data_IF_195033956138
#
_entry.id   IF_195033956138
#
_cell.length_a   1.000
_cell.length_b   1.000
_cell.length_c   1.000
_cell.angle_alpha   90.00
_cell.angle_beta   90.00
_cell.angle_gamma   90.00
#
_symmetry.space_group_name_H-M   'P 1'
#
loop_
_entity.id
_entity.type
_entity.pdbx_description
1 polymer ?
#
# COMPACT_ATOMS: atom_id res chain seq x y z
N UNK A 1 32.45 -8.86 -10.78
CA UNK A 1 31.65 -8.33 -9.79
C UNK A 1 30.58 -9.36 -9.69
N UNK A 2 30.54 -9.60 -8.05
CA UNK A 2 29.59 -10.42 -8.01
C UNK A 2 27.94 -9.63 -7.50
N UNK A 3 27.24 -9.69 -8.51
CA UNK A 3 25.84 -9.00 -8.37
C UNK A 3 25.07 -9.29 -7.40
N UNK A 4 24.69 -8.04 -6.18
CA UNK A 4 24.35 -8.54 -4.89
C UNK A 4 22.33 -8.04 -5.93
N UNK A 5 21.44 -9.13 -5.70
CA UNK A 5 19.81 -8.88 -5.91
C UNK A 5 18.88 -8.56 -5.04
N UNK A 6 18.34 -7.03 -5.04
CA UNK A 6 17.43 -6.74 -4.19
C UNK A 6 16.16 -7.20 -4.40
N UNK A 7 15.75 -8.00 -3.22
CA UNK A 7 14.38 -8.73 -4.02
C UNK A 7 13.58 -8.29 -2.36
N UNK A 8 12.24 -8.08 -2.35
CA UNK A 8 11.43 -7.74 -1.36
C UNK A 8 10.99 -9.30 -0.93
N UNK A 9 11.00 -8.87 0.86
CA UNK A 9 10.64 -10.10 1.68
C UNK A 9 9.31 -10.33 1.67
N UNK A 10 8.46 -11.44 1.40
CA UNK A 10 6.84 -11.11 0.68
C UNK A 10 6.32 -11.39 1.85
N UNK A 11 6.70 -12.14 2.88
CA UNK A 11 6.36 -12.53 4.14
C UNK A 11 6.22 -11.75 5.43
N UNK A 12 5.85 -11.91 6.46
CA UNK A 12 5.87 -11.55 8.12
C UNK A 12 7.14 -12.16 8.83
N UNK A 13 8.10 -11.00 9.46
CA UNK A 13 8.82 -11.97 9.98
C UNK A 13 8.94 -12.77 11.16
N UNK A 14 7.26 -12.74 11.42
CA UNK A 14 7.20 -13.89 12.45
C UNK A 14 6.41 -15.21 12.00
N UNK A 15 6.44 -15.40 10.11
CA UNK A 15 6.03 -16.14 9.87
C UNK A 15 7.33 -17.42 9.39
N UNK A 16 8.08 -17.47 10.18
CA UNK A 16 9.45 -18.38 9.97
C UNK A 16 9.50 -19.65 9.16
N UNK A 17 8.31 -19.72 9.22
CA UNK A 17 8.40 -21.90 8.12
C UNK A 17 7.97 -21.22 6.50
N UNK A 18 7.12 -20.00 6.74
CA UNK A 18 6.85 -18.30 5.15
C UNK A 18 8.17 -18.64 4.76
N UNK A 19 8.83 -18.04 5.79
CA UNK A 19 10.32 -17.19 4.79
C UNK A 19 11.74 -18.04 4.62
N UNK A 20 11.31 -19.42 5.33
CA UNK A 20 12.24 -20.84 5.18
C UNK A 20 12.12 -20.88 3.32
N UNK A 21 10.35 -21.74 3.29
CA UNK A 21 10.34 -21.87 2.10
C UNK A 21 10.75 -20.85 0.84
N UNK A 22 10.32 -19.37 1.14
CA UNK A 22 10.57 -18.41 0.27
C UNK A 22 11.98 -18.25 -0.31
N UNK A 23 13.14 -18.39 0.81
CA UNK A 23 14.33 -18.52 0.71
C UNK A 23 14.82 -20.07 0.03
N UNK A 24 14.44 -21.16 0.27
CA UNK A 24 14.77 -22.01 -0.16
C UNK A 24 14.66 -21.84 -1.76
N UNK A 25 13.19 -21.51 -2.02
CA UNK A 25 12.65 -21.25 -3.90
C UNK A 25 13.19 -20.46 -4.26
N UNK A 26 13.89 -19.43 -3.71
CA UNK A 26 15.27 -18.76 -4.24
C UNK A 26 16.40 -19.03 -4.54
N UNK A 27 17.06 -20.10 -3.57
CA UNK A 27 18.44 -20.88 -3.29
C UNK A 27 17.72 -21.68 -4.89
N UNK A 28 16.98 -22.58 -4.96
CA UNK A 28 16.71 -23.24 -6.14
C UNK A 28 17.14 -22.18 -7.73
N UNK A 29 16.77 -20.97 -7.42
CA UNK A 29 17.09 -20.20 -8.60
C UNK A 29 18.01 -19.31 -8.74
N UNK A 30 19.35 -20.15 -7.95
CA UNK A 30 20.64 -19.31 -7.93
C UNK A 30 20.55 -18.15 -6.89
N UNK A 31 19.72 -18.28 -6.24
CA UNK A 31 19.50 -16.91 -4.77
C UNK A 31 20.50 -17.06 -3.72
N UNK A 32 21.07 -16.74 -2.93
CA UNK A 32 21.12 -17.42 -1.32
C UNK A 32 21.10 -15.77 -0.68
N UNK A 33 19.85 -15.95 0.64
CA UNK A 33 20.21 -14.35 0.88
C UNK A 33 21.38 -14.20 1.80
N UNK A 34 21.73 -13.22 2.01
CA UNK A 34 23.65 -12.42 2.57
C UNK A 34 23.51 -11.42 3.26
N UNK A 35 21.83 -10.61 3.31
CA UNK A 35 21.83 -9.30 4.53
C UNK A 35 20.56 -9.29 4.64
N UNK A 36 19.88 -8.62 5.42
CA UNK A 36 18.70 -7.66 5.25
C UNK A 36 18.62 -6.02 5.20
N UNK A 37 17.93 -5.53 4.69
CA UNK A 37 18.15 -3.94 4.64
C UNK A 37 17.65 -3.58 6.10
N UNK A 38 18.69 -2.77 6.75
CA UNK A 38 18.02 -2.72 8.27
C UNK A 38 17.02 -1.56 7.96
N UNK A 39 16.62 -0.45 6.88
CA UNK A 39 15.77 -0.38 6.84
C UNK A 39 14.18 -0.25 6.37
N UNK A 40 14.30 -1.83 5.58
CA UNK A 40 13.14 -2.35 4.64
C UNK A 40 13.19 -3.50 4.90
N UNK A 41 11.97 -4.15 4.30
CA UNK A 41 11.88 -5.75 4.58
C UNK A 41 12.23 -5.94 2.91
N UNK A 42 13.71 -5.54 2.48
CA UNK A 42 14.57 -5.77 1.15
C UNK A 42 15.75 -7.04 1.83
N UNK A 43 15.58 -7.95 0.94
CA UNK A 43 17.15 -8.94 1.57
C UNK A 43 17.96 -8.68 0.30
N UNK A 44 19.21 -8.74 0.59
CA UNK A 44 20.43 -8.63 -0.44
C UNK A 44 20.82 -10.43 -0.63
N UNK A 45 20.48 -10.47 -1.82
CA UNK A 45 20.68 -12.08 -2.81
C UNK A 45 22.15 -12.18 -3.33
N UNK A 46 22.98 -12.93 -3.19
CA UNK A 46 23.93 -12.95 -3.78
C UNK A 46 23.49 -14.11 -5.06
N UNK A 47 24.12 -14.12 -6.31
CA UNK A 47 23.95 -14.83 -7.04
C UNK A 47 25.06 -16.27 -7.11
N UNK A 48 24.32 -17.19 -6.92
CA UNK A 48 24.81 -18.79 -6.51
C UNK A 48 24.54 -19.80 -7.71
N UNK A 49 25.55 -20.76 -7.77
CA UNK A 49 24.75 -21.80 -8.48
C UNK A 49 23.88 -22.51 -7.69
N UNK A 50 22.75 -22.52 -8.57
CA UNK A 50 21.50 -23.19 -8.72
C UNK A 50 22.21 -25.01 -7.99
N UNK A 51 21.22 -24.96 -6.69
CA UNK A 51 21.13 -26.28 -6.12
C UNK A 51 19.54 -26.64 -5.24
N UNK A 52 19.69 -27.62 -5.09
CA UNK A 52 18.86 -27.93 -3.41
C UNK A 52 19.57 -27.32 -1.84
N UNK A 53 18.72 -26.35 -1.48
CA UNK A 53 19.30 -25.76 0.12
C UNK A 53 18.18 -25.86 0.66
N UNK A 54 18.28 -26.52 2.08
CA UNK A 54 17.75 -26.17 3.10
C UNK A 54 17.93 -25.03 3.99
N UNK A 55 16.72 -24.26 4.23
CA UNK A 55 16.79 -22.98 5.26
C UNK A 55 16.38 -23.60 6.62
N UNK A 56 17.10 -22.99 7.66
CA UNK A 56 16.54 -23.09 9.48
C UNK A 56 16.74 -21.48 9.59
N UNK A 57 15.34 -20.89 10.23
CA UNK A 57 15.33 -19.66 10.94
C UNK A 57 15.94 -20.01 12.75
N UNK A 58 16.17 -19.58 13.01
CA UNK A 58 16.28 -19.95 14.39
C UNK A 58 16.09 -18.56 14.96
N UNK A 59 15.64 -18.42 16.56
CA UNK A 59 15.98 -17.45 17.23
C UNK A 59 16.69 -17.13 18.54
N UNK A 60 17.57 -16.04 18.43
CA UNK A 60 18.00 -15.38 19.46
C UNK A 60 17.58 -14.86 20.33
N UNK A 61 18.44 -15.46 21.71
CA UNK A 61 17.17 -14.25 22.39
C UNK A 61 17.46 -13.21 23.20
N UNK A 62 18.37 -12.18 22.50
CA UNK A 62 18.74 -10.93 22.37
C UNK A 62 18.58 -10.65 20.79
N UNK A 63 18.22 -8.95 20.79
CA UNK A 63 17.78 -8.66 19.45
C UNK A 63 19.54 -8.69 19.08
N UNK A 64 19.79 -9.01 18.18
CA UNK A 64 21.42 -8.71 17.58
C UNK A 64 21.25 -7.58 16.37
N UNK A 65 22.30 -7.03 16.51
CA UNK A 65 22.84 -5.53 15.83
C UNK A 65 23.91 -6.57 15.65
N UNK A 66 24.84 -5.56 14.05
CA UNK A 66 25.85 -5.86 13.51
C UNK A 66 27.44 -5.95 14.28
N UNK A 67 27.15 -5.31 15.79
CA UNK A 67 28.17 -4.83 16.39
C UNK A 67 28.30 -6.17 17.75
N UNK A 68 27.30 -6.91 17.58
CA UNK A 68 26.71 -7.98 18.10
C UNK A 68 26.81 -9.47 17.61
N UNK A 69 27.19 -9.06 16.16
CA UNK A 69 28.10 -10.54 15.47
C UNK A 69 29.18 -11.16 16.25
N UNK A 70 30.07 -9.88 16.94
CA UNK A 70 31.46 -10.80 17.45
C UNK A 70 31.22 -10.91 19.35
N UNK A 71 30.21 -10.93 19.70
CA UNK A 71 29.76 -11.24 20.92
C UNK A 71 30.14 -12.93 21.00
N UNK A 72 31.54 -13.30 22.13
CA UNK A 72 31.46 -14.91 22.78
C UNK A 72 30.50 -15.56 22.45
N UNK A 73 29.30 -15.60 23.47
CA UNK A 73 27.91 -16.30 23.36
C UNK A 73 27.17 -16.34 21.73
N UNK A 74 27.31 -15.59 21.32
CA UNK A 74 26.96 -15.57 20.16
C UNK A 74 27.61 -16.20 19.31
N UNK A 75 29.15 -16.19 18.75
CA UNK A 75 29.87 -17.04 17.94
C UNK A 75 29.82 -18.50 19.10
N UNK A 76 29.76 -19.13 19.75
CA UNK A 76 29.60 -20.14 20.41
C UNK A 76 28.10 -20.79 19.98
N UNK A 77 27.37 -19.63 20.13
CA UNK A 77 26.05 -20.84 19.59
C UNK A 77 25.86 -20.88 18.11
N UNK A 78 26.69 -20.20 17.29
CA UNK A 78 26.72 -20.50 15.48
C UNK A 78 27.59 -21.43 15.51
N UNK A 79 28.55 -22.11 16.97
CA UNK A 79 29.40 -23.08 16.44
C UNK A 79 28.57 -24.31 16.66
N UNK A 80 28.26 -24.44 17.84
CA UNK A 80 27.12 -25.23 18.18
C UNK A 80 25.83 -25.97 17.08
N UNK A 81 25.38 -24.68 15.94
CA UNK A 81 24.46 -25.04 15.08
C UNK A 81 25.38 -25.71 14.08
N UNK A 82 26.69 -24.92 13.70
CA UNK A 82 27.32 -25.40 12.64
C UNK A 82 27.93 -27.00 12.43
N UNK A 83 28.34 -27.53 14.10
CA UNK A 83 28.22 -28.81 14.27
C UNK A 83 27.01 -29.68 14.12
N UNK A 84 26.29 -29.23 13.96
CA UNK A 84 24.60 -29.92 13.11
C UNK A 84 24.62 -30.11 12.10
N UNK A 85 25.41 -29.36 10.87
CA UNK A 85 25.74 -29.16 9.32
C UNK A 85 24.93 -27.40 8.93
N UNK A 86 24.73 -27.03 10.22
CA UNK A 86 23.44 -25.44 9.17
C UNK A 86 25.21 -24.97 9.11
N UNK A 87 24.86 -24.09 8.35
CA UNK A 87 26.06 -22.72 7.50
C UNK A 87 25.19 -21.59 8.30
N UNK A 88 25.71 -21.16 8.77
CA UNK A 88 25.65 -19.37 9.26
C UNK A 88 25.43 -18.07 8.16
N UNK A 89 24.41 -17.75 7.56
CA UNK A 89 24.43 -17.05 6.77
C UNK A 89 24.02 -15.80 7.32
N UNK A 90 23.35 -14.95 7.86
CA UNK A 90 23.10 -13.73 8.32
C UNK A 90 21.95 -13.57 9.60
N UNK A 91 21.92 -12.87 10.49
CA UNK A 91 21.26 -11.79 11.14
C UNK A 91 19.83 -11.14 10.53
N UNK A 92 18.95 -10.92 11.27
CA UNK A 92 17.99 -10.23 11.27
C UNK A 92 16.89 -10.16 12.29
N UNK A 93 17.33 -8.74 12.91
CA UNK A 93 16.84 -8.59 14.75
C UNK A 93 17.36 -9.69 15.38
N UNK A 94 16.63 -9.91 16.08
CA UNK A 94 16.77 -11.58 16.71
C UNK A 94 16.99 -12.72 15.73
N UNK A 95 16.71 -12.59 14.78
CA UNK A 95 16.49 -13.78 13.47
C UNK A 95 18.02 -14.35 13.09
N UNK A 96 18.09 -15.23 13.41
CA UNK A 96 19.33 -16.07 12.90
C UNK A 96 19.21 -17.12 11.67
N UNK A 97 19.37 -16.97 10.43
CA UNK A 97 19.47 -17.58 9.51
C UNK A 97 20.39 -18.71 8.74
N UNK A 98 19.97 -19.73 8.68
CA UNK A 98 21.11 -20.71 8.76
C UNK A 98 20.92 -21.58 6.90
N UNK A 99 21.51 -21.89 6.39
CA UNK A 99 21.12 -22.84 5.33
C UNK A 99 21.88 -23.84 5.33
N UNK A 100 21.51 -25.22 4.71
CA UNK A 100 22.45 -26.22 4.74
C UNK A 100 22.20 -26.63 2.80
N UNK A 101 23.40 -27.21 2.09
CA UNK A 101 23.40 -27.66 0.43
C UNK A 101 23.79 -29.24 0.69
N UNK A 102 23.12 -29.88 1.52
CA UNK A 102 23.33 -31.43 1.01
C UNK A 102 21.59 -31.58 0.95
N UNK A 103 21.64 -33.28 0.40
CA UNK A 103 20.41 -33.24 -0.13
C UNK A 103 19.39 -33.74 0.92
N UNK A 104 19.88 -34.53 2.05
CA UNK A 104 18.99 -34.41 3.03
C UNK A 104 18.81 -33.18 4.78
N UNK A 105 17.74 -32.55 4.86
CA UNK A 105 17.80 -31.81 5.26
C UNK A 105 18.46 -32.30 6.72
N UNK A 106 19.31 -31.60 6.98
CA UNK A 106 20.42 -31.59 9.22
C UNK A 106 18.95 -31.56 9.83
N UNK A 107 19.72 -32.19 11.28
CA UNK A 107 18.50 -32.00 12.09
C UNK A 107 17.92 -30.77 13.18
N UNK A 108 16.35 -30.78 13.00
CA UNK A 108 15.81 -29.50 13.74
C UNK A 108 17.06 -29.30 14.97
N UNK A 109 17.30 -27.93 15.29
CA UNK A 109 18.09 -27.47 16.31
C UNK A 109 16.78 -27.66 17.83
N UNK A 110 17.35 -28.72 18.64
CA UNK A 110 16.54 -28.65 19.81
C UNK A 110 16.72 -27.85 20.57
N UNK A 111 15.68 -26.90 20.75
CA UNK A 111 15.14 -25.90 21.24
C UNK A 111 13.82 -25.57 22.13
N UNK A 112 13.51 -24.97 23.22
CA UNK A 112 12.46 -24.96 23.49
C UNK A 112 11.07 -23.76 22.35
N UNK A 113 10.56 -24.46 22.00
CA UNK A 113 9.60 -24.03 21.00
C UNK A 113 8.33 -22.94 22.29
N UNK A 114 8.70 -22.64 23.01
CA UNK A 114 7.72 -21.78 23.59
C UNK A 114 8.30 -20.60 24.34
N UNK A 115 9.44 -20.13 24.51
CA UNK A 115 10.59 -19.66 24.44
C UNK A 115 10.76 -19.29 23.11
N UNK A 116 10.70 -19.78 22.16
CA UNK A 116 11.53 -18.67 20.75
C UNK A 116 10.09 -17.91 20.22
N UNK A 117 8.78 -18.85 20.91
CA UNK A 117 7.71 -17.87 20.47
C UNK A 117 7.66 -16.34 21.25
N UNK A 118 7.85 -16.62 22.79
CA UNK A 118 8.27 -15.54 23.32
C UNK A 118 8.96 -14.62 23.11
N UNK A 119 10.14 -15.12 22.61
CA UNK A 119 11.19 -13.79 21.96
C UNK A 119 10.43 -13.25 20.44
N UNK A 120 9.79 -14.11 19.75
CA UNK A 120 9.51 -13.53 18.89
C UNK A 120 8.23 -12.30 18.84
N UNK A 121 7.32 -12.26 19.82
CA UNK A 121 6.41 -11.80 20.66
C UNK A 121 7.02 -10.39 20.73
N UNK A 122 7.82 -10.37 21.64
CA UNK A 122 8.57 -9.71 22.56
C UNK A 122 9.63 -8.09 21.87
N UNK A 123 10.32 -9.40 20.98
CA UNK A 123 11.32 -8.73 20.10
C UNK A 123 10.89 -8.01 18.80
N UNK A 124 10.59 -9.23 17.90
CA UNK A 124 10.52 -9.44 16.80
C UNK A 124 9.08 -8.36 16.53
N UNK A 125 8.16 -8.54 16.54
CA UNK A 125 6.76 -7.51 16.43
C UNK A 125 6.67 -6.78 17.38
N UNK A 126 7.17 -6.17 18.09
CA UNK A 126 7.35 -4.25 18.36
C UNK A 126 7.99 -4.02 17.48
N UNK A 127 9.69 -4.62 16.62
CA UNK A 127 10.30 -3.89 15.85
C UNK A 127 9.13 -3.93 14.48
N UNK A 128 8.88 -4.84 14.13
CA UNK A 128 7.94 -4.95 12.66
C UNK A 128 7.00 -3.72 12.87
N UNK A 129 5.95 -3.53 14.09
CA UNK A 129 5.17 -2.37 14.03
C UNK A 129 5.78 -0.84 14.08
N UNK A 130 7.32 -1.22 14.65
CA UNK A 130 7.84 0.18 14.91
C UNK A 130 8.32 0.49 13.28
N UNK A 131 8.26 -0.62 12.66
CA UNK A 131 9.02 -0.09 11.16
C UNK A 131 7.72 0.25 9.93
N UNK A 132 6.58 -0.42 10.40
CA UNK A 132 5.76 0.22 9.67
C UNK A 132 5.09 1.50 9.95
N UNK A 133 5.29 1.98 11.56
CA UNK A 133 5.11 3.30 11.73
C UNK A 133 5.94 4.11 10.70
N UNK A 134 6.67 3.93 10.83
CA UNK A 134 8.09 4.55 10.11
C UNK A 134 7.63 4.76 8.82
N UNK A 135 7.32 4.12 8.27
CA UNK A 135 6.49 3.61 6.67
C UNK A 135 5.58 4.54 6.39
N UNK A 136 4.36 4.03 7.24
CA UNK A 136 3.16 4.85 6.99
C UNK A 136 3.54 6.80 7.53
N UNK A 137 4.60 6.84 8.56
CA UNK A 137 4.60 8.52 8.68
C UNK A 137 5.85 9.10 7.76
N UNK A 138 6.36 8.28 6.92
CA UNK A 138 7.09 8.71 5.38
C UNK A 138 6.01 9.41 4.46
N UNK A 139 4.88 8.04 4.42
CA UNK A 139 4.29 8.50 2.91
C UNK A 139 3.00 9.15 3.59
N UNK A 140 2.51 9.62 5.05
CA UNK A 140 2.20 10.98 5.69
C UNK A 140 2.71 11.91 4.77
N UNK A 141 4.12 12.08 4.79
CA UNK A 141 5.01 13.63 4.98
C UNK A 141 5.20 13.79 3.85
N UNK A 142 4.99 12.27 2.79
CA UNK A 142 5.04 12.78 1.23
C UNK A 142 3.68 13.56 0.97
N UNK A 143 2.67 12.70 1.55
CA UNK A 143 1.30 13.23 1.04
C UNK A 143 0.95 14.80 1.76
N UNK A 144 1.55 15.10 3.04
CA UNK A 144 1.07 16.22 3.73
C UNK A 144 2.09 17.35 2.64
N UNK A 145 2.96 16.68 2.12
CA UNK A 145 3.58 17.89 0.87
C UNK A 145 2.97 18.07 -0.46
N UNK A 146 2.49 16.97 -0.72
CA UNK A 146 1.58 17.46 -2.03
C UNK A 146 0.06 17.88 -1.54
N UNK A 147 -0.61 17.70 -0.38
CA UNK A 147 -1.45 18.44 0.00
C UNK A 147 -1.22 20.22 0.21
N UNK A 148 0.05 20.52 0.88
CA UNK A 148 0.33 21.87 1.17
C UNK A 148 0.54 22.64 -0.19
N UNK A 149 1.25 21.70 -1.42
CA UNK A 149 1.21 22.31 -2.87
C UNK A 149 -0.19 22.84 -3.33
N UNK A 150 -1.45 21.82 -3.49
CA UNK A 150 -2.66 21.95 -3.79
C UNK A 150 -3.38 23.35 -2.82
N UNK A 151 -2.59 23.30 -1.98
CA UNK A 151 -3.60 24.51 -0.98
C UNK A 151 -3.01 25.40 -1.63
N UNK A 152 -1.45 25.60 -1.43
CA UNK A 152 -0.95 27.41 -2.18
C UNK A 152 -1.55 27.34 -3.41
N UNK A 153 -1.40 26.51 -4.50
CA UNK A 153 -2.18 26.34 -5.79
C UNK A 153 -3.55 26.81 -5.43
N UNK A 154 -5.03 26.61 -4.31
CA UNK A 154 -6.25 27.00 -4.29
C UNK A 154 -5.85 28.20 -3.76
N UNK A 155 -4.48 28.86 -2.71
CA UNK A 155 -4.49 30.41 -2.54
C UNK A 155 -4.08 31.08 -3.27
N UNK A 156 -3.55 30.81 -4.91
CA UNK A 156 -3.21 31.96 -5.37
C UNK A 156 -4.07 31.74 -6.53
N UNK A 157 -5.33 30.93 -6.79
CA UNK A 157 -6.02 30.91 -8.04
C UNK A 157 -7.82 31.14 -7.86
N UNK A 158 -7.75 31.75 -5.97
CA UNK A 158 -8.61 32.20 -5.37
C UNK A 158 -9.65 32.19 -6.04
N UNK A 159 -10.65 31.50 -7.06
CA UNK A 159 -11.88 31.82 -7.32
C UNK A 159 -13.23 30.68 -7.40
N UNK A 160 -14.26 30.61 -6.93
CA UNK A 160 -15.28 30.13 -6.42
C UNK A 160 -15.10 29.32 -7.64
N UNK A 161 -15.19 29.44 -8.97
CA UNK A 161 -15.03 28.37 -10.26
C UNK A 161 -14.65 27.41 -10.32
N UNK A 162 -12.80 27.28 -9.45
CA UNK A 162 -12.26 26.17 -9.41
C UNK A 162 -12.64 25.57 -8.21
N UNK A 163 -13.11 25.21 -7.33
CA UNK A 163 -13.62 24.84 -6.10
C UNK A 163 -14.07 23.37 -6.51
N UNK A 164 -14.30 23.67 -7.46
CA UNK A 164 -15.05 21.38 -7.44
C UNK A 164 -13.73 20.67 -7.94
N UNK A 165 -12.73 21.36 -8.75
CA UNK A 165 -11.80 20.88 -8.98
C UNK A 165 -10.37 20.51 -8.24
N UNK A 166 -10.65 21.18 -7.14
CA UNK A 166 -9.46 21.34 -6.12
C UNK A 166 -10.06 20.28 -4.85
N UNK A 167 -11.90 20.15 -4.78
CA UNK A 167 -12.05 19.22 -4.42
C UNK A 167 -11.87 17.71 -4.70
N UNK A 168 -12.16 17.56 -6.14
CA UNK A 168 -11.44 16.41 -6.59
C UNK A 168 -10.20 15.93 -6.53
N UNK A 169 -9.21 16.77 -6.58
CA UNK A 169 -7.81 16.47 -6.44
C UNK A 169 -7.65 15.95 -4.80
N UNK A 170 -8.41 16.67 -3.99
CA UNK A 170 -8.43 16.31 -2.83
C UNK A 170 -8.88 14.81 -2.12
N UNK A 171 -9.91 14.46 -2.88
CA UNK A 171 -10.44 12.81 -3.14
C UNK A 171 -9.28 11.84 -3.92
N UNK A 172 -9.01 12.38 -4.90
CA UNK A 172 -7.83 11.82 -5.37
C UNK A 172 -6.68 11.55 -4.90
N UNK A 173 -6.18 12.29 -4.43
CA UNK A 173 -4.79 12.31 -3.59
C UNK A 173 -5.04 11.58 -1.98
N UNK A 174 -5.90 11.82 -1.40
CA UNK A 174 -6.44 10.90 -0.46
C UNK A 174 -6.55 9.46 -1.14
N UNK A 175 -7.13 9.30 -2.16
CA UNK A 175 -7.18 7.50 -2.68
C UNK A 175 -5.54 7.00 -2.95
N UNK A 176 -4.78 7.81 -3.13
CA UNK A 176 -3.50 7.88 -3.47
C UNK A 176 -2.57 7.44 -1.86
N UNK A 177 -2.93 8.14 -1.50
CA UNK A 177 -2.26 8.00 0.63
C UNK A 177 -2.79 6.46 0.78
N UNK A 178 -3.98 6.03 0.70
CA UNK A 178 -4.63 5.55 1.28
C UNK A 178 -3.93 3.76 0.07
N UNK A 179 -3.89 4.11 -0.64
CA UNK A 179 -3.20 3.16 -1.36
C UNK A 179 -1.89 2.86 -1.54
N UNK A 180 -0.90 3.81 -1.23
CA UNK A 180 0.44 3.47 -0.40
C UNK A 180 0.72 3.31 0.75
N UNK A 181 -0.89 3.52 1.80
CA UNK A 181 -0.64 2.88 3.19
C UNK A 181 -1.00 1.25 3.29
N UNK A 182 -1.68 0.77 2.36
CA UNK A 182 -3.03 -0.51 1.99
C UNK A 182 -1.62 -1.44 2.04
N UNK A 183 -0.31 -1.97 1.86
CA UNK A 183 0.54 -2.60 2.22
C UNK A 183 1.01 -2.50 3.19
N UNK A 184 1.17 -1.67 4.46
CA UNK A 184 1.28 -1.53 5.48
C UNK A 184 0.25 -1.82 6.59
N UNK A 185 -0.66 -1.59 5.72
CA UNK A 185 -2.17 -2.15 6.93
C UNK A 185 -2.12 -3.49 6.56
N UNK A 186 -1.78 -4.15 5.46
CA UNK A 186 -2.30 -5.34 5.52
C UNK A 186 -1.39 -6.36 6.36
N UNK A 187 0.32 -5.86 6.54
CA UNK A 187 1.24 -5.83 6.81
C UNK A 187 1.25 -6.09 8.26
N UNK A 188 0.23 -5.06 8.60
CA UNK A 188 0.04 -4.74 10.09
C UNK A 188 -0.85 -5.55 10.99
N UNK A 189 -2.41 -5.69 9.96
CA UNK A 189 -3.58 -7.05 9.96
C UNK A 189 -2.55 -8.24 10.13
N UNK A 190 -1.70 -9.02 9.16
CA UNK A 190 -1.08 -10.17 9.44
C UNK A 190 -0.34 -10.24 10.30
N UNK A 191 0.04 -9.39 11.06
CA UNK A 191 1.46 -9.32 12.11
C UNK A 191 0.65 -9.72 13.22
N UNK A 192 -0.65 -8.72 13.57
CA UNK A 192 -1.83 -9.06 14.72
C UNK A 192 -2.36 -10.48 14.77
N UNK A 193 -2.70 -11.06 13.57
CA UNK A 193 -2.97 -12.77 13.55
C UNK A 193 -1.96 -13.53 13.82
N UNK A 194 -1.07 -13.81 13.22
CA UNK A 194 0.13 -14.32 13.42
C UNK A 194 0.46 -14.03 15.06
N UNK A 195 0.86 -13.22 15.64
CA UNK A 195 1.28 -12.64 16.92
C UNK A 195 -0.20 -13.37 17.88
N UNK A 196 -1.17 -13.00 17.52
CA UNK A 196 -2.41 -13.87 18.40
C UNK A 196 -2.05 -15.54 18.12
N UNK A 197 -1.99 -15.85 17.12
CA UNK A 197 -2.04 -17.62 16.60
C UNK A 197 -0.74 -17.79 17.90
N UNK A 198 0.92 -16.98 17.64
CA UNK A 198 2.12 -17.45 18.38
C UNK A 198 1.21 -17.30 19.98
N UNK A 199 1.00 -16.64 20.63
CA UNK A 199 0.18 -16.01 22.08
C UNK A 199 -0.61 -17.53 22.12
N UNK A 200 -1.45 -17.84 21.53
CA UNK A 200 -2.51 -19.17 21.40
C UNK A 200 -1.76 -20.45 21.36
N UNK A 201 -0.11 -20.27 21.30
CA UNK A 201 0.48 -21.14 21.20
C UNK A 201 0.62 -22.22 19.68
N UNK A 202 0.02 -21.67 18.53
CA UNK A 202 -0.27 -22.06 17.21
C UNK A 202 1.45 -21.47 16.37
N UNK A 203 2.21 -22.72 15.84
CA UNK A 203 3.43 -21.99 14.90
C UNK A 203 3.14 -21.37 13.97
N UNK A 204 2.01 -21.50 13.19
CA UNK A 204 1.63 -21.08 11.68
C UNK A 204 -0.06 -21.06 11.75
N UNK A 205 -0.23 -19.51 10.57
CA UNK A 205 -1.79 -19.34 10.78
C UNK A 205 -2.35 -20.65 10.20
N UNK A 206 -3.77 -21.39 10.57
CA UNK A 206 -4.22 -21.87 10.33
C UNK A 206 -5.29 -21.62 8.90
N UNK A 207 -5.53 -20.19 8.91
CA UNK A 207 -6.08 -19.92 7.61
C UNK A 207 -5.70 -18.68 6.82
N UNK A 208 -4.95 -18.51 5.38
CA UNK A 208 -4.57 -17.36 4.38
C UNK A 208 -5.58 -16.24 5.39
N UNK A 209 -4.57 -14.87 5.16
CA UNK A 209 -5.16 -13.76 5.65
C UNK A 209 -6.51 -13.23 5.03
N UNK A 210 -7.38 -13.30 4.90
CA UNK A 210 -8.20 -12.04 3.75
C UNK A 210 -7.73 -10.68 3.24
N UNK A 211 -7.28 -9.99 4.25
CA UNK A 211 -6.89 -8.46 4.04
C UNK A 211 -5.66 -8.43 3.64
N UNK A 212 -5.12 -9.06 2.66
CA UNK A 212 -3.83 -9.06 1.89
C UNK A 212 -3.78 -7.57 0.96
N UNK A 213 -3.03 -7.33 0.61
CA UNK A 213 -2.38 -5.66 -0.06
C UNK A 213 -3.19 -5.25 -0.66
N UNK A 214 -3.83 -6.86 -1.82
CA UNK A 214 -4.56 -6.38 -2.86
C UNK A 214 -6.11 -6.13 -2.43
N UNK A 215 -6.35 -6.54 -1.94
CA UNK A 215 -7.43 -6.81 -1.13
C UNK A 215 -8.13 -5.17 -0.29
N UNK A 216 -7.37 -5.11 0.23
CA UNK A 216 -7.09 -3.36 1.00
C UNK A 216 -7.11 -2.26 -0.30
N UNK A 217 -6.00 -2.66 -1.13
CA UNK A 217 -5.96 -1.97 -2.13
C UNK A 217 -7.22 -1.87 -2.92
N UNK A 218 -7.95 -2.85 -3.32
CA UNK A 218 -9.60 -2.89 -3.71
C UNK A 218 -10.66 -2.39 -3.45
N UNK A 219 -10.60 -2.68 -1.80
CA UNK A 219 -11.37 -1.69 -0.98
C UNK A 219 -11.06 -0.15 -0.72
N UNK A 220 -9.83 0.36 -1.10
CA UNK A 220 -9.46 1.82 -1.02
C UNK A 220 -9.95 2.52 -2.29
N UNK A 221 -10.15 1.81 -3.47
CA UNK A 221 -10.23 2.09 -4.89
C UNK A 221 -11.93 1.92 -4.40
N UNK A 222 -12.13 1.54 -4.13
CA UNK A 222 -14.12 1.05 -4.29
C UNK A 222 -14.70 2.26 -3.53
N UNK A 223 -13.72 2.90 -2.83
CA UNK A 223 -14.36 3.89 -1.75
C UNK A 223 -14.26 5.33 -2.16
N UNK A 224 -12.80 5.30 -2.71
CA UNK A 224 -12.17 6.55 -3.29
C UNK A 224 -13.19 7.03 -5.08
N UNK A 225 -13.61 5.88 -5.47
CA UNK A 225 -14.38 5.67 -6.67
C UNK A 225 -15.42 6.13 -6.71
N UNK A 226 -16.37 5.52 -5.31
CA UNK A 226 -17.55 5.55 -5.11
C UNK A 226 -17.53 7.79 -4.47
N UNK A 227 -16.84 7.94 -4.27
CA UNK A 227 -16.40 9.77 -3.43
C UNK A 227 -16.08 10.23 -4.90
N UNK A 228 -15.21 9.61 -5.59
CA UNK A 228 -15.50 10.66 -7.52
C UNK A 228 -16.27 10.19 -7.95
N UNK A 229 -17.12 9.40 -8.36
CA UNK A 229 -18.54 8.52 -8.85
C UNK A 229 -19.83 9.95 -8.40
N UNK A 230 -19.94 10.07 -6.94
CA UNK A 230 -20.69 10.89 -6.23
C UNK A 230 -20.63 12.67 -6.71
N UNK A 231 -19.15 12.95 -6.87
CA UNK A 231 -18.52 14.10 -6.89
C UNK A 231 -19.34 14.64 -8.59
N UNK A 232 -18.66 13.69 -9.13
CA UNK A 232 -18.68 13.62 -10.50
C UNK A 232 -20.04 13.95 -11.26
N UNK A 233 -20.96 13.09 -11.01
CA UNK A 233 -22.37 13.47 -10.97
C UNK A 233 -22.80 14.59 -10.53
N UNK A 234 -22.44 15.47 -9.68
CA UNK A 234 -22.67 16.66 -9.45
C UNK A 234 -22.21 17.75 -9.97
N UNK A 235 -21.44 17.33 -10.53
CA UNK A 235 -20.53 18.66 -10.83
C UNK A 235 -19.76 18.64 -12.38
N UNK A 236 -19.22 17.29 -13.04
CA UNK A 236 -18.55 16.80 -13.83
C UNK A 236 -19.42 16.15 -15.14
N UNK A 237 -19.00 16.00 -15.98
CA UNK A 237 -18.96 15.40 -17.40
C UNK A 237 -19.88 13.70 -17.03
N UNK A 238 -20.57 13.11 -18.32
CA UNK A 238 -21.07 11.97 -18.01
C UNK A 238 -19.71 10.40 -18.25
N UNK A 239 -18.56 11.45 -18.60
CA UNK A 239 -17.80 10.05 -19.65
C UNK A 239 -16.91 10.12 -17.93
N UNK A 240 -16.71 10.96 -16.89
CA UNK A 240 -16.25 10.82 -15.61
C UNK A 240 -16.71 10.25 -15.12
N UNK A 241 -18.13 10.30 -14.76
CA UNK A 241 -18.95 9.20 -13.94
C UNK A 241 -18.81 7.84 -14.61
N UNK A 242 -19.35 7.23 -15.79
CA UNK A 242 -18.96 6.03 -16.54
C UNK A 242 -17.47 5.35 -16.00
N UNK A 243 -16.33 6.01 -16.18
CA UNK A 243 -15.59 5.70 -15.80
C UNK A 243 -15.11 5.00 -14.62
N UNK A 244 -15.35 6.38 -13.69
CA UNK A 244 -15.56 5.59 -11.84
C UNK A 244 -16.38 4.75 -12.01
N UNK A 245 -18.07 4.17 -12.39
CA UNK A 245 -18.36 2.90 -12.41
C UNK A 245 -17.82 1.95 -13.08
N UNK A 246 -17.33 2.00 -14.36
CA UNK A 246 -16.57 0.96 -14.57
C UNK A 246 -15.26 0.32 -13.56
N UNK A 247 -14.47 1.05 -13.03
CA UNK A 247 -14.11 1.28 -11.82
C UNK A 247 -14.21 0.51 -10.77
N UNK A 248 -15.09 0.97 -10.41
CA UNK A 248 -15.94 0.55 -9.11
C UNK A 248 -16.54 -0.95 -9.10
N UNK A 249 -17.16 -1.43 -10.56
CA UNK A 249 -17.24 -2.99 -10.77
C UNK A 249 -16.09 -3.91 -10.51
N UNK A 250 -15.30 -3.51 -11.18
CA UNK A 250 -14.07 -3.93 -11.17
C UNK A 250 -13.38 -4.73 -9.92
N UNK A 251 -12.94 -2.82 -8.73
CA UNK A 251 -12.79 -3.13 -7.83
C UNK A 251 -13.96 -4.11 -7.08
N UNK A 252 -15.37 -4.40 -7.01
CA UNK A 252 -16.01 -5.03 -5.72
C UNK A 252 -15.87 -6.57 -6.78
N UNK A 253 -15.87 -6.66 -8.08
CA UNK A 253 -15.79 -8.27 -8.05
C UNK A 253 -14.15 -8.80 -7.77
N UNK A 254 -13.60 -8.18 -7.37
CA UNK A 254 -12.24 -8.70 -7.40
C UNK A 254 -12.02 -8.84 -5.60
N UNK A 255 -12.98 -8.05 -4.73
CA UNK A 255 -13.04 -8.56 -3.39
C UNK A 255 -14.17 -9.22 -3.22
N UNK A 256 -15.20 -9.50 -4.53
CA UNK A 256 -16.32 -11.00 -4.50
C UNK A 256 -15.36 -11.99 -4.78
N UNK A 257 -14.68 -12.47 -5.56
CA UNK A 257 -13.76 -13.17 -5.78
C UNK A 257 -12.86 -13.86 -4.85
N UNK A 258 -12.01 -12.83 -4.34
CA UNK A 258 -11.02 -12.69 -2.83
C UNK A 258 -11.79 -13.49 -1.91
N UNK A 259 -13.21 -12.81 -1.50
CA UNK A 259 -14.01 -13.75 -0.70
C UNK A 259 -13.99 -15.21 -0.67
N UNK A 260 -14.95 -15.29 -2.12
CA UNK A 260 -15.13 -16.75 -2.60
C UNK A 260 -14.05 -17.37 -2.04
N UNK A 261 -12.52 -17.20 -2.18
CA UNK A 261 -11.74 -17.83 -2.40
C UNK A 261 -11.06 -18.37 -0.93
N UNK A 262 -11.28 -16.99 -0.58
CA UNK A 262 -10.68 -16.81 1.23
C UNK A 262 -11.76 -18.34 1.86
N UNK A 263 -13.00 -18.17 1.96
CA UNK A 263 -13.88 -19.40 2.38
C UNK A 263 -13.44 -20.98 1.75
N UNK A 264 -12.45 -20.93 0.77
CA UNK A 264 -12.55 -21.81 -0.17
C UNK A 264 -11.30 -22.35 0.82
N UNK A 265 -10.52 -21.14 1.46
CA UNK A 265 -8.98 -21.90 2.04
C UNK A 265 -8.14 -21.96 1.27
N UNK A 266 -8.26 -21.53 -0.42
CA UNK A 266 -7.21 -21.90 -1.30
C UNK A 266 -6.49 -20.12 -1.84
N UNK A 267 -5.02 -20.33 -2.10
CA UNK A 267 -4.11 -19.39 -2.23
C UNK A 267 -4.09 -18.48 -3.52
N UNK A 268 -3.80 -17.76 -4.12
CA UNK A 268 -4.06 -17.18 -5.38
C UNK A 268 -2.80 -17.82 -6.35
N UNK A 269 -3.45 -18.38 -7.57
CA UNK A 269 -2.04 -19.40 -8.48
C UNK A 269 -1.62 -18.04 -9.13
N UNK A 270 -2.22 -16.75 -9.50
CA UNK A 270 -1.45 -16.20 -10.56
C UNK A 270 -1.87 -15.04 -9.59
N UNK A 271 -1.22 -14.38 -8.34
CA UNK A 271 -0.90 -12.96 -7.84
C UNK A 271 -0.66 -11.92 -8.80
N UNK A 272 0.05 -11.66 -9.75
CA UNK A 272 0.64 -10.98 -10.63
C UNK A 272 -0.94 -10.35 -11.68
N UNK A 273 -1.58 -11.45 -12.00
CA UNK A 273 -3.15 -10.97 -12.51
C UNK A 273 -4.04 -10.04 -11.84
N UNK A 274 -3.76 -10.11 -10.63
CA UNK A 274 -4.92 -9.58 -9.40
C UNK A 274 -3.92 -8.35 -9.43
N UNK A 275 -3.15 -8.19 -9.03
CA UNK A 275 -2.04 -6.90 -9.21
C UNK A 275 -2.54 -5.76 -10.36
N UNK A 276 -2.60 -6.46 -11.68
CA UNK A 276 -2.82 -6.32 -13.06
C UNK A 276 -3.79 -5.41 -12.99
N UNK A 277 -5.11 -6.36 -12.51
CA UNK A 277 -6.07 -6.31 -12.64
C UNK A 277 -6.79 -4.86 -11.20
N UNK A 278 -5.66 -4.48 -10.30
CA UNK A 278 -5.91 -3.58 -9.29
C UNK A 278 -5.44 -2.40 -9.90
N UNK A 279 -4.02 -2.61 -10.74
CA UNK A 279 -3.79 -1.28 -11.66
C UNK A 279 -4.69 -1.06 -12.77
N UNK A 280 -5.97 -1.47 -13.81
CA UNK A 280 -7.20 -0.91 -14.32
C UNK A 280 -7.93 0.29 -13.31
N UNK A 281 -8.28 -0.01 -12.50
CA UNK A 281 -8.80 0.92 -12.00
C UNK A 281 -8.04 2.15 -11.83
N UNK A 282 -6.57 1.71 -11.21
CA UNK A 282 -6.19 3.34 -10.90
C UNK A 282 -5.87 4.03 -12.36
N UNK A 283 -5.89 3.52 -13.66
CA UNK A 283 -5.54 4.16 -14.72
C UNK A 283 -6.97 4.28 -15.19
N UNK A 284 -8.05 3.92 -15.17
CA UNK A 284 -9.23 4.41 -15.52
C UNK A 284 -9.64 5.72 -14.30
N UNK A 285 -9.01 5.77 -13.20
CA UNK A 285 -9.03 7.18 -11.81
C UNK A 285 -8.54 8.01 -12.81
N UNK A 286 -7.08 7.73 -12.85
CA UNK A 286 -6.08 9.11 -13.67
C UNK A 286 -6.58 9.23 -15.11
N UNK A 287 -7.27 8.68 -15.79
CA UNK A 287 -7.92 9.13 -17.20
C UNK A 287 -9.31 10.14 -16.96
N UNK A 288 -10.08 9.53 -15.84
CA UNK A 288 -11.10 10.26 -15.51
C UNK A 288 -10.99 11.76 -14.61
N UNK A 289 -9.51 11.71 -14.38
CA UNK A 289 -8.65 12.82 -13.86
C UNK A 289 -8.64 13.91 -14.77
N UNK A 290 -7.70 12.88 -15.47
CA UNK A 290 -7.56 14.56 -17.52
C UNK A 290 -8.75 14.44 -18.05
N UNK A 291 -9.92 13.38 -18.10
CA UNK A 291 -10.39 13.74 -18.94
C UNK A 291 -12.08 14.25 -18.23
N UNK A 292 -11.87 14.56 -17.11
CA UNK A 292 -12.89 16.05 -16.90
C UNK A 292 -12.37 17.39 -17.16
N UNK A 293 -13.50 17.89 -17.79
CA UNK A 293 -13.93 19.11 -18.73
C UNK A 293 -13.09 20.04 -17.89
N UNK A 294 -12.20 20.98 -17.98
CA UNK A 294 -11.99 22.10 -17.41
C UNK A 294 -13.22 23.64 -17.41
N UNK A 295 -14.39 22.84 -17.26
CA UNK A 295 -15.75 23.01 -17.47
C UNK A 295 -16.24 24.17 -16.42
N UNK A 296 -15.15 24.76 -15.69
CA UNK A 296 -15.92 26.08 -15.34
C UNK A 296 -16.45 27.12 -16.02
N UNK A 297 -16.38 26.95 -17.27
CA UNK A 297 -16.98 27.75 -18.41
C UNK A 297 -18.46 27.15 -18.99
N UNK A 298 -18.88 26.46 -19.22
CA UNK A 298 -20.19 26.12 -19.81
C UNK A 298 -21.78 26.03 -18.84
N UNK A 299 -21.31 25.88 -17.40
CA UNK A 299 -22.08 25.66 -16.45
C UNK A 299 -22.69 27.26 -16.21
N UNK A 300 -21.80 28.02 -16.26
CA UNK A 300 -21.98 29.52 -15.85
C UNK A 300 -21.96 30.09 -17.25
N UNK A 301 -21.96 29.80 -18.54
CA UNK A 301 -21.77 30.73 -19.44
C UNK A 301 -23.40 30.30 -19.94
N UNK A 302 -23.85 29.14 -19.78
CA UNK A 302 -25.90 28.66 -19.76
C UNK A 302 -25.92 30.05 -19.21
N UNK A 303 -26.16 30.25 -17.54
CA UNK A 303 -26.88 31.01 -17.24
C UNK A 303 -26.18 32.81 -17.64
N UNK A 304 -24.90 32.89 -17.92
CA UNK A 304 -24.61 34.18 -18.38
C UNK A 304 -25.47 34.21 -19.52
N UNK A 305 -25.49 33.32 -20.42
CA UNK A 305 -26.49 33.66 -21.98
C UNK A 305 -27.48 33.66 -21.73
N UNK A 306 -28.52 32.56 -20.74
CA UNK A 306 -29.70 32.81 -20.32
C UNK A 306 -30.27 34.44 -19.77
N UNK A 307 -28.90 35.25 -18.74
CA UNK A 307 -28.73 36.80 -18.50
C UNK A 307 -29.06 37.94 -19.49
N UNK A 308 -27.76 37.22 -20.79
CA UNK A 308 -28.46 37.89 -21.72
C UNK A 308 -29.27 37.99 -22.63
N UNK A 309 -30.43 37.13 -22.26
CA UNK A 309 -31.72 37.26 -23.25
C UNK A 309 -33.22 37.87 -21.98
N UNK A 310 -32.64 38.36 -20.93
CA UNK A 310 -33.68 38.93 -20.40
C UNK A 310 -33.44 39.84 -19.00
N UNK A 311 -32.41 40.86 -19.27
CA UNK A 311 -32.47 42.02 -18.70
C UNK A 311 -31.82 42.77 -19.49
N UNK A 312 -32.54 43.40 -20.14
CA UNK A 312 -32.68 45.01 -20.78
C UNK A 312 -33.64 45.86 -20.91
N UNK A 313 -34.94 45.85 -20.11
CA UNK A 313 -35.78 46.40 -20.56
C UNK A 313 -36.22 47.63 -19.22
N UNK A 314 -35.63 47.74 -17.83
CA UNK A 314 -35.82 47.82 -16.84
C UNK A 314 -35.28 49.22 -16.61
N UNK A 315 -34.08 49.10 -17.22
CA UNK A 315 -32.90 50.29 -17.40
C UNK A 315 -32.94 51.01 -18.50
N UNK A 316 -33.57 50.60 -19.67
CA UNK A 316 -34.02 51.60 -20.38
C UNK A 316 -35.09 52.12 -20.60
N UNK A 317 -36.61 51.61 -19.93
CA UNK A 317 -37.66 52.40 -19.59
C UNK A 317 -37.72 53.33 -18.32
N UNK A 318 -36.69 53.20 -17.26
CA UNK A 318 -36.24 54.04 -16.15
C UNK A 318 -35.59 55.53 -16.92
N UNK A 319 -34.53 55.12 -18.04
CA UNK A 319 -34.49 56.24 -18.65
C UNK A 319 -35.03 56.70 -19.46
N UNK A 320 -35.95 56.34 -20.05
CA UNK A 320 -36.65 56.60 -21.12
C UNK A 320 -38.57 57.52 -20.44
N UNK A 321 -38.33 56.95 -18.97
CA UNK A 321 -39.28 57.86 -18.30
C UNK A 321 -38.84 59.03 -17.17
N UNK A 322 -37.66 59.02 -17.18
CA UNK A 322 -36.36 60.27 -16.76
C UNK A 322 -36.79 61.36 -17.62
N UNK A 323 -36.48 60.90 -19.11
CA UNK A 323 -36.51 61.74 -19.97
C UNK A 323 -37.95 62.19 -20.34
N UNK A 324 -38.83 61.59 -20.25
CA UNK A 324 -40.20 62.21 -20.56
C UNK A 324 -40.34 62.99 -19.61
N UNK A 325 -40.17 62.86 -18.35
CA UNK A 325 -40.80 63.80 -17.19
C UNK A 325 -39.69 64.93 -16.93
N UNK A 326 -38.44 65.06 -17.49
CA UNK A 326 -37.59 66.30 -17.84
C UNK A 326 -38.16 67.45 -18.88
N UNK A 327 -38.88 66.17 -20.21
CA UNK A 327 -39.32 67.51 -21.20
C UNK A 327 -40.70 67.72 -20.78
N UNK A 328 -41.57 67.30 -20.03
CA UNK A 328 -42.80 68.10 -19.96
C UNK A 328 -43.01 68.93 -18.34
N UNK A 329 -41.17 68.65 -17.50
CA UNK A 329 -40.72 70.17 -16.92
C UNK A 329 -40.42 71.42 -17.46
N UNK A 330 -39.88 71.00 -19.31
CA UNK A 330 -39.85 72.58 -19.85
C UNK A 330 -40.63 72.68 -20.55
N UNK A 331 -41.93 72.81 -20.73
CA UNK A 331 -42.91 72.86 -21.22
C UNK A 331 -43.65 73.43 -20.15
#
# INVERSE_FOLDING_TARGET
MNGYQKYIIPCSLLDIQGLERFFEKKAQKGYLIRSFSKWSDVGRFEEVLEGTCHFCIDIYRKDLTKKDEGDPEFLEYIEECEALGWIYTCTYKNLVIFYNRDEDRPLELKRNKIAARQYLVDITCPEEKRMLLRQSLYSAGVMSFWFILLFLGFWKDGTEKNMGIWIYCLIFLSGLMFINLSGAIARYIQNLRIGNALEKGNDYLLRPVFWDEDMIMSLVLLITEFALFLWSYQIFSVRSAVLSSCSMVISAAILGLGRIKYRMGKKWKYPIIIRLCCIVPLILLSISVKTTPTVCNYRYELHSNTDNYGGNDREGQMKEAVMRMEEKAKS
#
